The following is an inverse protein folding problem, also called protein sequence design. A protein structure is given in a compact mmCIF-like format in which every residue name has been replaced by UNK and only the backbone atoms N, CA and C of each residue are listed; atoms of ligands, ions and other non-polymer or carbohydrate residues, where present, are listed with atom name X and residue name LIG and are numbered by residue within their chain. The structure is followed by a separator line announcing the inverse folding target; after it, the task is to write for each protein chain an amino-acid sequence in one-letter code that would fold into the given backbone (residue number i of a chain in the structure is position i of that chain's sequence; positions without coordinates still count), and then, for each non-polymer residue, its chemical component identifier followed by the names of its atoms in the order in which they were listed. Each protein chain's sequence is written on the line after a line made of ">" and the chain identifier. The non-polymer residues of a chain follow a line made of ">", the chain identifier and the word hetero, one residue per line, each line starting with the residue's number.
data_IF_548838886845
#
_entry.id   IF_548838886845
#
_cell.length_a   1.000
_cell.length_b   1.000
_cell.length_c   1.000
_cell.angle_alpha   90.00
_cell.angle_beta   90.00
_cell.angle_gamma   90.00
#
_symmetry.space_group_name_H-M   'P 1'
#
loop_
_entity.id
_entity.type
_entity.pdbx_description
1 polymer ?
#
# COMPACT_ATOMS: atom_id res chain seq x y z
N UNK A 1 20.80 16.86 13.71
CA UNK A 1 20.58 15.69 12.99
C UNK A 1 18.70 15.85 13.11
N UNK A 2 18.53 16.84 11.59
CA UNK A 2 17.09 16.53 11.28
C UNK A 2 15.93 15.35 11.69
N UNK A 3 14.64 15.10 11.69
CA UNK A 3 13.60 14.39 12.10
C UNK A 3 14.18 13.03 11.09
N UNK A 4 14.11 13.30 9.94
CA UNK A 4 14.45 12.34 8.62
C UNK A 4 15.65 11.60 8.66
N UNK A 5 16.69 12.03 9.22
CA UNK A 5 18.12 11.51 9.51
C UNK A 5 18.10 10.84 10.65
N UNK A 6 17.48 10.97 11.47
CA UNK A 6 16.78 10.16 12.68
C UNK A 6 16.23 9.22 12.28
N UNK A 7 15.02 9.45 11.49
CA UNK A 7 14.37 7.79 11.35
C UNK A 7 15.23 6.71 10.93
N UNK A 8 16.09 7.49 9.50
CA UNK A 8 16.55 6.53 8.77
C UNK A 8 18.31 6.33 9.59
N UNK A 9 18.77 6.79 10.96
CA UNK A 9 19.48 6.43 11.69
C UNK A 9 19.48 5.86 12.76
N UNK A 10 18.24 5.83 13.13
CA UNK A 10 18.01 5.34 15.05
C UNK A 10 17.48 4.02 14.47
N UNK A 11 16.88 3.54 13.31
CA UNK A 11 17.02 2.27 12.86
C UNK A 11 18.21 1.53 12.74
N UNK A 12 18.48 1.14 14.13
CA UNK A 12 19.76 0.30 13.99
C UNK A 12 19.42 -0.75 12.94
N UNK A 13 18.55 -1.20 12.42
CA UNK A 13 18.45 -1.83 11.47
C UNK A 13 17.11 -1.03 10.36
N UNK A 14 17.38 -0.44 9.06
CA UNK A 14 16.88 -0.10 8.28
C UNK A 14 15.71 -1.47 7.96
N UNK A 15 14.30 -0.96 7.71
CA UNK A 15 13.89 -2.38 7.72
C UNK A 15 14.42 -3.14 6.30
N UNK A 16 14.72 -4.64 6.33
CA UNK A 16 15.32 -4.65 5.01
C UNK A 16 14.08 -5.93 4.35
N UNK A 17 14.19 -5.54 3.07
CA UNK A 17 13.39 -6.37 2.37
C UNK A 17 14.08 -7.42 1.57
N UNK A 18 13.94 -8.66 1.29
CA UNK A 18 15.41 -10.01 1.05
C UNK A 18 15.19 -9.88 0.08
N UNK A 19 16.68 -9.99 -1.31
CA UNK A 19 16.82 -9.85 -2.17
C UNK A 19 16.06 -10.33 -3.59
N UNK A 20 14.73 -11.26 -2.81
CA UNK A 20 13.90 -12.15 -3.81
C UNK A 20 12.98 -10.66 -4.15
N UNK A 21 12.68 -10.27 -3.17
CA UNK A 21 11.46 -9.23 -2.86
C UNK A 21 11.96 -7.81 -4.07
N UNK A 22 13.13 -7.62 -3.89
CA UNK A 22 14.24 -6.30 -4.54
C UNK A 22 14.03 -6.54 -6.09
N UNK A 23 14.40 -7.57 -5.96
CA UNK A 23 14.23 -8.31 -7.75
C UNK A 23 12.88 -8.13 -8.23
N UNK A 24 11.94 -8.43 -7.64
CA UNK A 24 10.81 -8.70 -7.84
C UNK A 24 10.23 -6.81 -8.02
N UNK A 25 10.51 -6.16 -7.49
CA UNK A 25 10.31 -4.82 -6.82
C UNK A 25 11.31 -4.08 -8.61
N UNK A 26 12.20 -4.55 -8.82
CA UNK A 26 13.15 -4.13 -10.27
C UNK A 26 12.19 -4.36 -11.06
N UNK A 27 11.46 -5.29 -11.34
CA UNK A 27 10.41 -5.98 -12.42
C UNK A 27 9.41 -4.62 -12.35
N UNK A 28 9.03 -3.97 -11.78
CA UNK A 28 7.64 -3.12 -11.54
C UNK A 28 8.05 -2.06 -12.66
N UNK A 29 9.64 -1.50 -12.81
CA UNK A 29 9.97 -0.57 -14.01
C UNK A 29 9.32 -1.17 -15.42
N UNK A 30 9.31 -2.00 -15.66
CA UNK A 30 8.64 -3.28 -16.92
C UNK A 30 7.67 -3.88 -16.98
N UNK A 31 6.90 -3.47 -17.63
CA UNK A 31 4.96 -4.31 -17.61
C UNK A 31 5.28 -5.69 -18.20
N UNK A 32 6.29 -5.76 -19.03
CA UNK A 32 6.13 -6.91 -19.63
C UNK A 32 7.59 -7.86 -19.26
N UNK A 33 7.74 -7.67 -17.85
CA UNK A 33 9.00 -8.42 -17.44
C UNK A 33 8.92 -9.79 -17.47
N UNK A 34 9.63 -10.40 -17.71
CA UNK A 34 9.74 -12.02 -17.47
C UNK A 34 9.58 -12.18 -16.40
N UNK A 35 8.96 -13.22 -15.85
CA UNK A 35 9.15 -13.42 -13.69
C UNK A 35 9.08 -14.60 -13.96
N UNK A 36 9.24 -15.45 -14.79
CA UNK A 36 9.27 -17.02 -14.55
C UNK A 36 10.59 -17.43 -13.66
N UNK A 37 12.00 -16.60 -13.96
CA UNK A 37 12.71 -16.70 -13.03
C UNK A 37 13.47 -16.54 -11.96
N UNK A 38 12.20 -15.50 -11.45
CA UNK A 38 11.86 -14.76 -10.01
C UNK A 38 11.26 -15.90 -9.81
N UNK A 39 10.10 -16.54 -10.27
CA UNK A 39 9.21 -17.32 -9.83
C UNK A 39 9.80 -18.52 -9.28
N UNK A 40 10.92 -19.28 -9.90
CA UNK A 40 11.94 -20.29 -9.48
C UNK A 40 12.73 -20.07 -8.37
N UNK A 41 13.38 -18.62 -8.26
CA UNK A 41 13.72 -18.21 -7.27
C UNK A 41 12.53 -18.18 -5.84
N UNK A 42 11.66 -18.24 -5.96
CA UNK A 42 10.54 -17.63 -4.98
C UNK A 42 10.62 -19.26 -4.21
N UNK A 43 10.53 -20.40 -5.41
CA UNK A 43 9.97 -21.74 -5.44
C UNK A 43 11.34 -22.24 -4.22
N UNK A 44 12.35 -21.57 -4.38
CA UNK A 44 13.50 -22.38 -3.51
C UNK A 44 13.77 -21.44 -2.32
N UNK A 45 13.41 -20.25 -1.87
CA UNK A 45 13.03 -19.48 -0.68
C UNK A 45 11.70 -20.11 -0.09
N UNK A 46 12.03 -20.83 1.57
CA UNK A 46 10.72 -21.28 2.09
C UNK A 46 10.23 -20.56 2.79
N UNK A 47 10.68 -18.86 3.36
CA UNK A 47 10.22 -18.13 4.33
C UNK A 47 8.93 -17.10 3.43
N UNK A 48 9.75 -16.40 2.39
CA UNK A 48 9.09 -16.02 1.19
C UNK A 48 7.39 -16.91 1.10
N UNK A 49 8.22 -18.03 0.33
CA UNK A 49 6.76 -18.86 -0.19
C UNK A 49 6.07 -19.03 1.02
N UNK A 50 6.45 -19.41 2.07
CA UNK A 50 4.97 -19.82 2.95
C UNK A 50 4.36 -18.58 3.48
N UNK A 51 4.96 -17.28 3.16
CA UNK A 51 4.00 -15.75 3.26
C UNK A 51 3.07 -15.89 2.08
N UNK A 52 3.68 -16.01 0.93
CA UNK A 52 3.15 -16.04 -0.29
C UNK A 52 1.92 -16.36 -0.30
N UNK A 53 2.09 -17.82 0.13
CA UNK A 53 0.71 -19.00 0.26
C UNK A 53 -0.48 -18.51 1.33
N UNK A 54 0.17 -17.82 2.50
CA UNK A 54 -1.10 -17.42 3.49
C UNK A 54 -1.71 -16.08 2.73
N UNK A 55 -1.00 -15.12 2.29
CA UNK A 55 -1.99 -14.46 1.94
C UNK A 55 -2.84 -14.80 0.30
N UNK A 56 -2.42 -15.86 -0.26
CA UNK A 56 -3.26 -16.47 -1.52
C UNK A 56 -4.39 -16.94 -0.66
N UNK A 57 -4.08 -17.62 0.53
CA UNK A 57 -5.47 -18.38 1.28
C UNK A 57 -6.05 -17.14 2.04
N UNK A 58 -5.69 -16.02 2.27
CA UNK A 58 -6.39 -15.26 3.29
C UNK A 58 -7.57 -14.92 2.70
N UNK A 59 -8.84 -15.48 1.82
CA UNK A 59 -9.86 -15.28 1.43
C UNK A 59 -10.41 -14.37 0.56
N UNK A 60 -9.12 -12.95 0.34
CA UNK A 60 -8.95 -12.19 -0.27
C UNK A 60 -8.93 -12.29 -1.84
N UNK A 61 -7.88 -13.57 -1.80
CA UNK A 61 -7.98 -13.17 -3.87
C UNK A 61 -8.80 -14.54 -4.10
N UNK A 62 -10.02 -15.01 -3.29
CA UNK A 62 -11.20 -15.49 -3.74
C UNK A 62 -10.51 -17.21 -4.18
N UNK A 63 -10.09 -18.07 -2.95
CA UNK A 63 -9.77 -19.29 -2.95
C UNK A 63 -10.70 -19.92 -1.80
N UNK A 64 -11.42 -20.52 -2.68
CA UNK A 64 -12.19 -21.58 -2.25
C UNK A 64 -11.35 -23.36 -1.70
N UNK A 65 -10.41 -23.09 -2.31
CA UNK A 65 -9.34 -24.29 -1.75
C UNK A 65 -7.77 -23.82 -1.41
N UNK A 66 -7.19 -24.85 -0.19
CA UNK A 66 -6.00 -24.13 -0.02
C UNK A 66 -5.23 -24.66 -0.91
N UNK A 67 -4.41 -23.64 -1.31
CA UNK A 67 -3.17 -23.55 -2.37
C UNK A 67 -1.75 -23.87 -1.85
N UNK A 68 -1.55 -25.21 -1.99
CA UNK A 68 -0.30 -25.19 -1.30
C UNK A 68 1.21 -25.13 -2.07
N UNK A 69 0.91 -24.88 -3.13
CA UNK A 69 2.53 -24.41 -3.89
C UNK A 69 2.58 -23.22 -4.52
N UNK A 70 3.79 -22.85 -4.95
CA UNK A 70 3.76 -21.17 -5.30
C UNK A 70 2.99 -21.73 -6.91
N UNK A 71 3.17 -22.90 -7.69
CA UNK A 71 2.68 -22.91 -8.88
C UNK A 71 1.13 -23.25 -8.66
N UNK A 72 0.61 -23.68 -7.54
CA UNK A 72 -0.82 -23.72 -7.43
C UNK A 72 -1.20 -22.05 -7.25
N UNK A 73 -0.07 -20.94 -6.62
CA UNK A 73 -0.87 -19.48 -6.59
C UNK A 73 -0.31 -18.74 -7.92
N UNK A 74 0.57 -19.33 -8.71
CA UNK A 74 0.26 -18.73 -9.79
C UNK A 74 -0.43 -19.51 -10.87
N UNK A 75 -1.22 -20.74 -10.67
CA UNK A 75 -2.31 -21.14 -11.41
C UNK A 75 -3.68 -20.47 -11.02
N UNK A 76 -4.15 -19.92 -9.60
CA UNK A 76 -5.05 -19.42 -9.03
C UNK A 76 -5.46 -17.81 -9.72
N UNK A 77 -4.26 -16.90 -9.20
CA UNK A 77 -3.69 -15.69 -9.62
C UNK A 77 -3.14 -15.23 -10.63
N UNK A 78 -2.51 -15.54 -11.58
CA UNK A 78 -1.50 -15.68 -12.18
C UNK A 78 -0.21 -14.67 -11.74
N UNK A 79 0.43 -14.72 -12.94
CA UNK A 79 1.73 -14.45 -12.70
C UNK A 79 2.11 -12.51 -11.89
N UNK A 80 1.34 -11.87 -12.74
CA UNK A 80 0.96 -10.55 -12.57
C UNK A 80 0.55 -10.18 -10.84
N UNK A 81 -0.12 -10.80 -10.40
CA UNK A 81 -0.92 -10.50 -9.15
C UNK A 81 -0.23 -11.50 -8.00
N UNK A 82 1.42 -12.59 -8.37
CA UNK A 82 2.10 -13.05 -7.65
C UNK A 82 3.22 -11.84 -7.76
N UNK A 83 3.53 -11.16 -8.59
CA UNK A 83 4.44 -10.45 -7.89
C UNK A 83 3.85 -9.20 -6.95
N UNK A 84 3.12 -8.89 -7.27
CA UNK A 84 2.30 -7.70 -5.99
C UNK A 84 2.21 -8.40 -4.81
N UNK A 85 1.83 -9.93 -4.32
CA UNK A 85 1.70 -10.82 -3.54
C UNK A 85 3.20 -10.62 -3.11
N UNK A 86 4.33 -11.40 -3.68
CA UNK A 86 5.45 -11.43 -3.25
C UNK A 86 5.68 -10.36 -2.89
N UNK A 87 5.70 -9.12 -3.15
CA UNK A 87 6.19 -7.27 -2.81
C UNK A 87 5.14 -7.60 -1.40
N UNK A 88 3.95 -7.46 -1.11
CA UNK A 88 3.48 -7.53 0.29
C UNK A 88 3.76 -8.43 0.92
N UNK A 89 4.35 -9.62 0.77
CA UNK A 89 4.59 -10.08 1.53
C UNK A 89 6.00 -9.63 2.05
N UNK A 90 6.86 -9.30 1.38
CA UNK A 90 8.80 -8.60 1.64
C UNK A 90 8.19 -7.94 2.66
N UNK A 91 7.14 -6.54 1.76
CA UNK A 91 6.91 -5.26 2.74
C UNK A 91 7.01 -5.64 3.67
N UNK A 92 5.84 -6.01 4.20
CA UNK A 92 5.34 -6.58 5.75
C UNK A 92 6.30 -6.94 6.58
N UNK A 93 6.69 -8.45 5.97
CA UNK A 93 7.90 -8.60 6.70
C UNK A 93 9.03 -7.93 7.08
N UNK A 94 9.10 -6.75 6.62
CA UNK A 94 10.05 -6.00 6.88
C UNK A 94 9.47 -4.96 8.50
N UNK A 95 8.48 -4.87 9.04
CA UNK A 95 7.54 -4.36 10.31
C UNK A 95 6.83 -5.64 10.86
N UNK A 96 7.61 -6.46 11.61
CA UNK A 96 7.32 -7.31 12.50
C UNK A 96 6.69 -7.01 13.50
N UNK A 97 6.76 -5.83 14.10
CA UNK A 97 6.79 -5.50 15.23
C UNK A 97 7.48 -3.72 15.11
N UNK A 98 5.57 -3.01 15.12
CA UNK A 98 5.67 -0.92 15.48
C UNK A 98 5.05 -1.28 16.48
N UNK A 99 5.56 -0.13 17.45
CA UNK A 99 5.57 0.20 18.93
C UNK A 99 3.87 1.05 18.61
N UNK A 100 2.99 0.67 19.83
CA UNK A 100 1.67 1.50 19.37
C UNK A 100 0.94 1.62 17.99
N UNK A 101 1.45 0.04 17.24
CA UNK A 101 0.31 0.21 16.16
C UNK A 101 -0.14 -0.81 15.93
N UNK A 102 -1.56 -1.11 15.84
CA UNK A 102 -2.14 -2.33 15.25
C UNK A 102 -1.87 -2.64 13.89
N UNK A 103 -1.12 -3.66 13.78
CA UNK A 103 0.02 -3.86 12.53
C UNK A 103 -1.65 -5.13 11.60
N UNK A 104 -2.43 -6.01 12.50
CA UNK A 104 -3.01 -6.14 12.00
C UNK A 104 -4.56 -5.21 10.95
N UNK A 105 -5.00 -4.13 11.60
CA UNK A 105 -5.71 -3.35 11.46
C UNK A 105 -4.66 -2.38 9.89
N UNK A 106 -3.79 -2.14 10.37
CA UNK A 106 -2.83 -1.51 9.17
C UNK A 106 -2.90 -1.85 8.05
N UNK A 107 -2.34 -3.20 7.81
CA UNK A 107 -2.56 -3.99 6.94
C UNK A 107 -3.85 -4.36 6.19
N UNK A 108 -4.57 -4.76 6.68
CA UNK A 108 -6.17 -4.62 6.54
C UNK A 108 -6.18 -3.68 5.42
N UNK A 109 -5.92 -2.34 6.17
CA UNK A 109 -6.60 -0.86 5.68
C UNK A 109 -5.48 -0.89 4.17
N UNK A 110 -4.12 -1.13 4.56
CA UNK A 110 -3.02 -1.12 3.04
C UNK A 110 -3.44 -1.95 2.15
N UNK A 111 -3.78 -3.39 2.29
CA UNK A 111 -4.14 -3.70 1.14
C UNK A 111 -5.49 -3.86 0.82
N UNK A 112 -6.50 -3.49 1.72
CA UNK A 112 -8.11 -2.96 0.84
C UNK A 112 -7.38 -0.88 0.10
N UNK A 113 -6.63 -0.38 -0.25
CA UNK A 113 -6.27 1.00 -0.36
C UNK A 113 -5.31 0.19 -1.79
N UNK A 114 -4.14 -0.56 -1.56
CA UNK A 114 -3.87 -1.36 -2.43
C UNK A 114 -4.72 -1.89 -4.24
N UNK A 115 -5.48 -2.79 -3.35
CA UNK A 115 -6.61 -3.59 -4.48
C UNK A 115 -7.39 -2.29 -5.25
N UNK A 116 -8.06 -1.36 -4.05
CA UNK A 116 -9.08 -0.26 -4.69
C UNK A 116 -8.19 0.33 -5.74
N UNK A 117 -6.72 1.03 -5.30
CA UNK A 117 -5.84 1.80 -6.46
C UNK A 117 -5.36 0.57 -7.62
N UNK A 118 -5.57 -0.39 -7.51
CA UNK A 118 -5.16 -1.26 -8.80
C UNK A 118 -6.56 -1.24 -9.49
N UNK A 119 -7.69 -1.63 -9.12
CA UNK A 119 -8.69 -1.05 -9.79
C UNK A 119 -8.92 -0.10 -10.53
N UNK A 120 -8.96 0.73 -9.39
CA UNK A 120 -9.33 2.34 -10.31
C UNK A 120 -8.17 2.99 -11.37
N UNK A 121 -6.76 2.39 -11.39
CA UNK A 121 -6.00 2.24 -12.01
C UNK A 121 -6.17 1.56 -13.74
N UNK A 122 -7.22 0.93 -13.79
CA UNK A 122 -7.31 0.10 -15.13
C UNK A 122 -8.22 1.55 -15.60
N UNK A 123 -9.41 1.83 -14.81
CA UNK A 123 -10.14 2.88 -15.39
C UNK A 123 -9.60 4.34 -15.99
N UNK A 124 -8.02 4.48 -15.32
CA UNK A 124 -7.50 5.43 -15.49
C UNK A 124 -6.50 5.34 -16.14
N UNK A 125 -6.19 4.19 -17.25
CA UNK A 125 -5.52 3.81 -17.82
C UNK A 125 -3.51 3.40 -17.34
N UNK A 126 -3.61 3.76 -15.64
CA UNK A 126 -2.23 3.29 -14.91
C UNK A 126 -1.97 2.34 -15.01
N UNK A 127 -0.46 2.38 -14.78
CA UNK A 127 0.29 0.52 -14.07
C UNK A 127 -0.50 0.23 -12.88
N UNK A 128 -1.43 -0.92 -13.07
CA UNK A 128 -2.23 -1.77 -11.55
C UNK A 128 -1.24 -2.13 -10.91
N UNK A 129 0.00 -2.72 -11.20
CA UNK A 129 1.02 -3.00 -10.25
C UNK A 129 1.24 -1.84 -9.91
N UNK A 130 1.78 -1.08 -9.96
CA UNK A 130 1.99 0.02 -9.46
C UNK A 130 0.93 0.55 -8.49
N UNK A 131 0.18 1.10 -9.16
CA UNK A 131 -1.31 1.71 -8.14
C UNK A 131 -1.02 0.73 -6.89
N UNK A 132 -1.31 -0.86 -7.28
CA UNK A 132 -1.24 -1.43 -5.67
C UNK A 132 -0.51 -1.86 -4.70
N UNK A 133 1.19 -1.51 -5.42
CA UNK A 133 2.31 -1.20 -4.50
C UNK A 133 2.20 -0.02 -4.29
N UNK A 134 1.53 1.10 -4.32
CA UNK A 134 1.47 2.48 -4.05
C UNK A 134 0.68 2.43 -2.84
N UNK A 135 -0.59 1.90 -2.96
CA UNK A 135 -1.71 1.60 -2.18
C UNK A 135 -1.06 0.65 -0.86
N UNK A 136 -0.40 -0.26 -1.38
CA UNK A 136 -0.21 -0.86 -0.09
C UNK A 136 0.96 -0.15 0.81
N UNK A 137 2.21 0.40 0.43
CA UNK A 137 2.73 1.03 0.90
C UNK A 137 2.95 2.63 1.82
N UNK A 138 1.50 3.52 0.62
CA UNK A 138 0.99 5.00 1.31
C UNK A 138 1.13 4.91 2.70
N UNK A 139 1.59 4.33 3.64
CA UNK A 139 1.59 4.50 4.86
C UNK A 139 2.10 4.19 5.63
N UNK A 140 3.29 3.55 5.02
CA UNK A 140 4.78 3.11 5.66
C UNK A 140 5.62 3.85 6.54
N UNK A 141 5.72 5.11 6.23
CA UNK A 141 6.23 6.46 6.91
C UNK A 141 5.63 6.60 7.79
N UNK A 142 4.29 6.30 8.38
CA UNK A 142 3.92 6.03 9.56
C UNK A 142 4.59 4.76 10.49
N UNK A 143 4.72 4.15 9.97
CA UNK A 143 5.55 3.16 10.53
C UNK A 143 6.98 3.34 11.12
N UNK A 144 7.24 3.99 10.26
CA UNK A 144 8.78 4.39 10.54
C UNK A 144 8.72 5.75 11.67
N UNK A 145 7.81 6.36 11.10
CA UNK A 145 7.92 7.52 12.92
C UNK A 145 7.60 6.46 14.29
N UNK A 146 6.63 5.83 14.24
CA UNK A 146 6.51 4.74 15.55
C UNK A 146 7.63 4.31 15.91
N UNK A 147 8.51 3.57 15.38
CA UNK A 147 9.86 2.89 15.40
C UNK A 147 10.73 4.51 16.11
N UNK A 148 10.72 4.99 15.30
CA UNK A 148 12.15 6.35 15.88
C UNK A 148 11.40 7.41 16.82
N UNK A 149 9.71 7.42 16.87
CA UNK A 149 9.45 8.53 17.98
C UNK A 149 8.28 7.85 18.32
N UNK A 150 8.39 6.57 19.01
CA UNK A 150 6.83 6.16 19.79
C UNK A 150 6.81 6.79 20.46
N UNK A 151 6.79 7.66 21.82
CA UNK A 151 6.18 8.82 22.25
C UNK A 151 5.53 9.56 21.53
N UNK A 152 6.26 10.49 20.78
CA UNK A 152 5.78 11.71 19.94
C UNK A 152 4.48 10.84 19.04
N UNK A 153 4.86 9.77 18.53
CA UNK A 153 3.83 9.12 17.29
C UNK A 153 2.60 8.93 18.16
N UNK A 154 2.60 8.17 19.11
CA UNK A 154 1.12 8.32 20.10
C UNK A 154 0.99 9.58 20.26
N UNK A 155 1.24 10.68 20.59
CA UNK A 155 0.79 12.23 20.78
C UNK A 155 -0.26 12.63 19.68
N UNK A 156 1.06 12.13 18.05
CA UNK A 156 0.60 12.77 16.90
C UNK A 156 -0.99 11.84 16.58
N UNK A 157 -0.89 10.41 16.74
CA UNK A 157 -2.29 9.68 16.66
C UNK A 157 -3.45 10.28 17.13
N UNK A 158 -3.17 10.11 18.43
CA UNK A 158 -4.16 11.03 19.32
C UNK A 158 -4.75 12.54 18.95
N UNK A 159 -3.78 12.86 18.68
CA UNK A 159 -3.80 14.99 18.46
C UNK A 159 -4.37 14.14 16.67
N UNK A 160 -4.80 13.46 16.01
CA UNK A 160 -5.14 13.29 14.54
C UNK A 160 -6.42 12.13 14.74
N UNK A 161 -6.65 12.08 15.67
CA UNK A 161 -8.56 11.51 15.50
C UNK A 161 -9.82 12.38 15.03
N UNK A 162 -10.27 11.52 13.96
CA UNK A 162 -10.95 12.14 12.76
C UNK A 162 -10.36 13.15 12.25
N UNK A 163 -9.18 13.32 11.78
CA UNK A 163 -8.76 14.49 10.97
C UNK A 163 -8.55 13.54 9.50
N UNK A 164 -8.84 14.44 8.45
CA UNK A 164 -8.39 14.06 7.04
C UNK A 164 -7.09 13.80 7.18
N UNK A 165 -6.77 12.76 6.03
CA UNK A 165 -5.14 12.47 5.66
C UNK A 165 -4.19 13.33 5.06
N UNK A 166 -4.61 14.61 4.60
CA UNK A 166 -4.19 16.05 4.43
C UNK A 166 -3.92 16.79 5.77
N UNK A 167 -4.35 16.39 6.54
CA UNK A 167 -4.34 17.54 8.10
C UNK A 167 -3.33 16.82 8.64
N UNK A 168 -3.96 15.19 8.85
CA UNK A 168 -2.53 14.56 9.61
C UNK A 168 -1.40 14.89 9.01
N UNK A 169 -0.72 14.84 7.67
CA UNK A 169 0.19 15.59 7.27
C UNK A 169 1.02 16.31 7.68
N UNK A 170 -0.07 17.78 8.18
CA UNK A 170 0.06 18.84 8.03
C UNK A 170 -0.01 19.12 9.50
N UNK A 171 -0.33 17.90 10.78
CA UNK A 171 0.18 17.98 12.22
C UNK A 171 1.63 17.35 12.23
N UNK A 172 1.75 16.41 11.83
CA UNK A 172 3.01 15.46 11.61
C UNK A 172 3.97 16.47 11.18
N UNK A 173 4.34 17.25 10.25
CA UNK A 173 5.20 18.13 9.87
C UNK A 173 5.14 18.94 10.71
N UNK A 174 4.53 19.73 11.40
CA UNK A 174 4.31 20.61 12.60
C UNK A 174 4.92 20.37 13.54
N UNK A 175 5.27 18.85 13.66
CA UNK A 175 5.47 18.27 15.52
C UNK A 175 7.04 18.12 14.96
N UNK A 176 7.40 16.76 13.77
CA UNK A 176 8.69 16.76 13.18
C UNK A 176 9.38 17.52 12.13
N UNK A 177 9.31 18.29 11.05
CA UNK A 177 9.55 19.46 10.14
C UNK A 177 9.26 18.25 9.35
N UNK A 178 8.51 17.15 8.84
CA UNK A 178 8.54 16.17 8.44
C UNK A 178 7.03 15.45 8.07
N UNK A 179 6.90 14.45 7.39
CA UNK A 179 5.48 14.00 7.69
C UNK A 179 5.61 12.84 6.93
N UNK A 180 4.69 11.48 7.22
CA UNK A 180 5.02 10.11 6.96
C UNK A 180 4.82 9.79 5.25
N UNK A 181 4.78 11.10 4.61
CA UNK A 181 4.61 11.19 3.16
C UNK A 181 5.70 11.06 2.74
N UNK A 182 6.80 12.14 2.75
CA UNK A 182 7.39 12.41 2.82
C UNK A 182 8.91 11.26 2.79
N UNK A 183 8.74 10.83 4.59
CA UNK A 183 9.49 9.45 5.08
C UNK A 183 8.74 8.30 4.26
N UNK A 184 7.70 7.84 4.02
CA UNK A 184 7.56 7.13 2.98
C UNK A 184 8.26 6.77 1.42
N UNK A 185 8.06 8.09 1.32
CA UNK A 185 8.61 8.28 -0.44
C UNK A 185 10.35 8.39 -0.46
N UNK A 186 10.85 8.39 0.59
CA UNK A 186 12.43 8.26 1.38
C UNK A 186 12.58 6.80 1.32
N UNK A 187 12.02 5.82 1.83
CA UNK A 187 11.83 4.77 2.08
C UNK A 187 11.95 4.13 0.67
N UNK A 188 10.38 4.16 0.19
CA UNK A 188 10.77 3.41 -1.36
C UNK A 188 11.48 4.00 -1.95
N UNK A 189 12.35 5.07 -2.35
CA UNK A 189 13.58 5.50 -2.84
C UNK A 189 14.92 4.46 -2.60
N UNK A 190 14.90 4.08 -1.03
CA UNK A 190 15.86 3.51 -0.85
C UNK A 190 15.68 1.95 -0.98
N UNK A 191 14.30 1.50 -1.21
CA UNK A 191 14.13 0.15 -1.67
C UNK A 191 14.06 0.33 -3.11
N UNK A 192 14.52 1.61 -3.79
CA UNK A 192 14.85 1.30 -5.24
C UNK A 192 13.57 1.01 -5.98
N UNK A 193 12.02 1.05 -5.59
CA UNK A 193 10.52 1.02 -6.04
C UNK A 193 11.19 2.17 -7.14
N UNK A 194 9.76 2.06 -8.64
CA UNK A 194 10.11 2.95 -9.48
C UNK A 194 9.65 4.45 -8.99
N UNK A 195 10.17 5.68 -9.51
CA UNK A 195 10.02 6.68 -9.07
C UNK A 195 8.61 7.32 -8.35
N UNK A 196 7.58 6.69 -9.36
CA UNK A 196 6.17 6.93 -9.81
C UNK A 196 5.62 6.36 -8.08
N UNK A 197 5.88 5.32 -7.99
CA UNK A 197 5.25 4.89 -6.84
C UNK A 197 5.90 5.54 -5.49
N UNK A 198 6.97 6.08 -5.37
CA UNK A 198 7.79 7.24 -4.00
C UNK A 198 7.17 8.46 -4.26
N UNK A 199 6.95 8.87 -5.87
CA UNK A 199 6.22 10.34 -5.91
C UNK A 199 4.58 9.80 -5.40
N UNK A 200 3.63 9.09 -5.41
CA UNK A 200 2.66 8.87 -5.05
C UNK A 200 2.46 8.68 -3.71
N UNK A 201 3.21 8.34 -2.92
CA UNK A 201 3.41 8.22 -1.91
C UNK A 201 3.75 9.62 -1.24
N UNK A 202 4.67 10.29 -1.69
CA UNK A 202 4.71 11.94 -1.27
C UNK A 202 3.78 12.95 -1.53
N UNK A 203 2.84 12.49 -2.60
CA UNK A 203 1.72 13.66 -2.53
C UNK A 203 0.05 13.02 -2.37
N UNK A 204 0.10 11.59 -2.40
CA UNK A 204 -1.20 11.03 -1.91
C UNK A 204 -2.20 12.31 -0.91
N UNK A 205 -1.26 12.53 -0.18
CA UNK A 205 -2.18 13.45 1.10
C UNK A 205 -2.27 14.96 0.64
N UNK A 206 -1.63 15.16 -0.63
CA UNK A 206 -1.85 16.61 -1.35
C UNK A 206 -2.35 16.44 -2.76
N UNK A 207 -3.23 16.01 -3.02
CA UNK A 207 -3.91 15.15 -4.23
C UNK A 207 -3.66 16.52 -5.61
N UNK A 208 -4.13 18.24 -5.30
CA UNK A 208 -4.01 18.96 -5.05
C UNK A 208 -2.93 19.66 -6.15
N UNK A 209 -1.58 19.31 -5.80
CA UNK A 209 -0.33 20.02 -5.11
C UNK A 209 -0.10 19.48 -7.15
N UNK A 210 1.16 20.90 -7.58
CA UNK A 210 1.55 20.41 -9.17
C UNK A 210 2.11 19.33 -9.45
N UNK A 211 3.23 19.15 -8.45
CA UNK A 211 3.55 17.68 -8.24
C UNK A 211 3.20 16.29 -8.23
N UNK A 212 2.02 16.16 -7.73
CA UNK A 212 0.86 14.70 -7.70
C UNK A 212 1.23 14.25 -8.92
N UNK A 213 1.30 13.29 -8.98
CA UNK A 213 0.97 12.67 -10.38
C UNK A 213 -0.42 11.97 -10.38
N UNK A 214 -1.10 11.33 -11.26
CA UNK A 214 -2.18 10.74 -11.59
C UNK A 214 -2.46 9.43 -10.87
N UNK A 215 -1.18 8.70 -10.49
CA UNK A 215 -1.00 7.47 -9.95
C UNK A 215 -1.08 8.34 -8.11
N UNK A 216 -0.37 9.05 -7.64
CA UNK A 216 -0.43 9.85 -6.18
C UNK A 216 -2.05 10.28 -6.15
N UNK A 217 -2.89 10.64 -7.06
CA UNK A 217 -4.03 11.05 -6.94
C UNK A 217 -5.19 10.05 -6.70
N UNK A 218 -5.37 8.95 -7.78
CA UNK A 218 -5.71 7.58 -7.31
C UNK A 218 -5.39 6.74 -6.07
N UNK A 219 -4.04 6.71 -5.73
CA UNK A 219 -3.68 6.63 -4.10
C UNK A 219 -4.24 7.08 -3.43
N UNK A 220 -4.74 8.64 -3.43
CA UNK A 220 -5.81 9.49 -2.46
C UNK A 220 -7.40 8.80 -2.23
N UNK A 221 -7.22 8.87 -3.93
CA UNK A 221 -8.94 7.75 -4.20
C UNK A 221 -9.38 6.94 -3.46
N UNK A 222 -8.44 5.99 -3.45
CA UNK A 222 -8.05 4.93 -3.28
C UNK A 222 -8.39 4.39 -1.58
N UNK A 223 -7.41 5.55 -0.68
CA UNK A 223 -7.75 5.62 0.61
C UNK A 223 -8.47 6.22 1.06
N UNK A 224 -9.03 7.03 0.86
CA UNK A 224 -10.00 7.45 0.72
C UNK A 224 -11.61 6.08 0.80
N UNK A 225 -11.64 5.81 -0.20
CA UNK A 225 -12.51 4.59 -0.39
C UNK A 225 -12.10 3.29 0.97
N UNK A 226 -10.95 3.28 1.21
CA UNK A 226 -10.50 1.96 2.00
C UNK A 226 -10.91 2.44 3.46
N UNK A 227 -10.98 3.69 3.93
CA UNK A 227 -11.36 4.39 4.76
C UNK A 227 -12.66 4.79 5.71
N UNK A 228 -13.40 4.86 3.99
CA UNK A 228 -15.04 5.05 4.35
C UNK A 228 -15.10 3.84 4.28
N UNK A 229 -14.67 2.60 3.87
CA UNK A 229 -15.35 0.78 3.69
C UNK A 229 -14.64 0.99 5.39
N UNK A 230 -13.76 1.36 6.35
CA UNK A 230 -13.02 0.98 7.63
C UNK A 230 -14.54 1.37 8.46
N UNK A 231 -14.76 2.51 7.78
CA UNK A 231 -16.11 3.26 9.03
C UNK A 231 -17.46 2.55 8.53
N UNK A 232 -17.49 1.58 7.91
CA UNK A 232 -19.09 0.68 7.23
C UNK A 232 -20.07 1.68 6.48
N UNK A 233 -19.34 2.59 5.49
CA UNK A 233 -19.89 3.21 4.79
C UNK A 233 -20.88 2.81 3.70
N UNK A 234 -21.81 2.82 3.02
CA UNK A 234 -22.26 2.39 1.92
C UNK A 234 -21.89 2.30 0.32
N UNK A 235 -21.04 1.65 -0.27
CA UNK A 235 -20.40 1.89 -1.83
C UNK A 235 -21.53 2.91 -2.32
N UNK A 236 -22.71 2.61 -2.81
CA UNK A 236 -22.65 3.69 -2.88
C UNK A 236 -23.23 4.90 -2.87
N UNK A 237 -22.73 5.33 -1.09
CA UNK A 237 -22.61 6.61 -0.54
C UNK A 237 -21.47 7.42 -0.93
N UNK A 238 -20.39 6.21 -0.64
CA UNK A 238 -18.56 6.23 -1.10
C UNK A 238 -18.39 7.34 -2.03
N UNK A 239 -19.02 6.12 -3.07
CA UNK A 239 -18.83 6.95 -4.37
C UNK A 239 -19.64 8.72 -4.49
N UNK A 240 -20.37 8.97 -4.12
CA UNK A 240 -20.94 10.16 -3.49
C UNK A 240 -19.91 10.90 -2.99
N UNK A 241 -19.04 10.42 -2.02
CA UNK A 241 -18.31 11.21 -1.51
C UNK A 241 -17.09 11.63 -1.85
N UNK A 242 -16.60 10.90 -3.03
CA UNK A 242 -15.40 10.87 -3.68
C UNK A 242 -14.90 12.53 -4.07
N UNK A 243 -14.00 12.82 -4.03
CA UNK A 243 -13.84 14.73 -4.29
C UNK A 243 -14.01 14.56 -6.02
N UNK A 244 -14.81 15.14 -6.68
CA UNK A 244 -15.12 15.56 -8.17
C UNK A 244 -13.82 16.07 -8.18
N UNK A 245 -13.05 16.94 -8.16
CA UNK A 245 -12.08 17.57 -8.78
C UNK A 245 -10.76 16.62 -8.82
N UNK A 246 -10.48 15.88 -7.91
CA UNK A 246 -9.49 14.97 -8.08
C UNK A 246 -10.53 13.40 -8.61
N UNK A 247 -11.02 13.07 -8.43
CA UNK A 247 -11.37 12.06 -9.37
C UNK A 247 -11.73 12.61 -11.36
N UNK A 248 -11.94 13.96 -11.14
CA UNK A 248 -11.57 14.39 -13.06
C UNK A 248 -10.18 14.38 -13.24
N UNK A 249 -8.99 14.64 -12.58
CA UNK A 249 -8.01 14.75 -12.37
C UNK A 249 -7.92 13.14 -13.10
N UNK A 250 -7.79 12.49 -12.74
CA UNK A 250 -7.52 11.08 -12.77
C UNK A 250 -8.16 10.49 -13.64
N UNK A 251 -9.18 11.06 -14.56
CA UNK A 251 -10.18 10.58 -15.78
C UNK A 251 -11.23 9.17 -15.27
N UNK A 252 -11.42 9.29 -14.03
CA UNK A 252 -12.63 8.24 -13.25
C UNK A 252 -14.10 8.76 -13.41
N UNK A 253 -14.87 7.87 -13.93
CA UNK A 253 -16.25 7.76 -14.01
C UNK A 253 -16.51 7.30 -12.69
N UNK A 254 -17.08 7.74 -12.00
CA UNK A 254 -17.51 8.00 -10.36
C UNK A 254 -18.64 6.29 -10.49
N UNK A 255 -19.74 6.53 -11.42
CA UNK A 255 -20.80 5.33 -11.78
C UNK A 255 -20.11 4.44 -12.38
N UNK A 256 -18.52 4.36 -13.38
CA UNK A 256 -18.27 3.36 -13.41
C UNK A 256 -17.35 2.55 -12.39
N UNK A 257 -16.79 3.26 -11.80
CA UNK A 257 -16.23 2.23 -10.43
C UNK A 257 -16.85 2.50 -9.05
N UNK A 258 -18.16 2.05 -9.11
CA UNK A 258 -19.16 1.40 -8.72
C UNK A 258 -18.71 -0.14 -7.78
N UNK A 259 -18.60 -0.77 -8.91
CA UNK A 259 -18.46 -2.33 -8.81
C UNK A 259 -17.69 -3.03 -8.39
N UNK A 260 -16.22 -2.20 -8.78
CA UNK A 260 -14.93 -1.97 -7.91
C UNK A 260 -14.63 -1.67 -6.17
N UNK A 261 -16.14 -0.65 -6.05
CA UNK A 261 -16.03 -0.23 -4.52
C UNK A 261 -16.87 -1.19 -3.63
N UNK A 262 -18.02 -2.01 -4.18
CA UNK A 262 -18.60 -3.14 -3.98
C UNK A 262 -17.85 -3.82 -3.91
N UNK A 263 -16.54 -4.21 -4.91
CA UNK A 263 -16.42 -5.68 -4.83
C UNK A 263 -15.09 -5.10 -3.77
N UNK A 264 -14.23 -4.39 -3.31
CA UNK A 264 -13.59 -3.89 -2.39
C UNK A 264 -14.22 -4.11 -1.26
N UNK A 265 -15.61 -3.93 -0.41
CA UNK A 265 -16.81 -3.70 0.47
C UNK A 265 -16.36 -5.31 1.11
N UNK A 266 -17.54 -6.24 -0.42
CA UNK A 266 -17.41 -8.02 -0.04
C UNK A 266 -15.97 -8.49 0.45
N UNK A 267 -15.23 -8.00 -0.23
CA UNK A 267 -14.02 -8.85 0.54
C UNK A 267 -12.73 -8.12 1.59
N UNK A 268 -13.31 -7.11 2.18
CA UNK A 268 -12.71 -6.41 3.48
C UNK A 268 -11.93 -6.87 4.64
N UNK A 269 -13.46 -7.75 4.84
CA UNK A 269 -13.53 -9.23 5.98
C UNK A 269 -12.16 -9.96 6.01
N UNK A 270 -11.70 -10.24 4.79
CA UNK A 270 -10.62 -11.20 4.09
C UNK A 270 -9.28 -10.82 4.07
N UNK A 271 -9.22 -9.55 3.98
CA UNK A 271 -7.69 -8.64 4.23
C UNK A 271 -6.79 -8.99 5.50
N UNK A 272 -7.86 -8.81 6.53
CA UNK A 272 -7.30 -9.14 8.19
C UNK A 272 -6.85 -10.32 8.56
N UNK A 273 -6.98 -11.18 7.33
CA UNK A 273 -6.03 -12.59 7.74
C UNK A 273 -5.06 -12.14 7.08
N UNK A 274 -4.57 -12.12 6.16
CA UNK A 274 -3.42 -12.22 4.74
C UNK A 274 -1.91 -11.46 5.47
N UNK A 275 -1.92 -10.40 5.52
CA UNK A 275 -0.43 -10.10 6.30
C UNK A 275 -0.08 -10.48 7.77
#
# INVERSE_FOLDING_TARGET
>A
MNAMERIFSATAQLPVIPRVVQKMIDTLKHEDADLQPLIADIRLDPVISARVLRIANSGFYGSRRTVGSIDDAVRLVGTRVLRTLVISAGVSSAFPKVPGVDLKDFWRHALMTASANALLARHAGENADNAYVSGLMHRLGQLMIHIAFPRLAEEIARDCDGLSIGERAAVEHLKLHTNHCEVGAELAARWNFPDDVALAMQYYCQPHHDSATRLARLTNVAAQIATEIDDDVKPEDIAGHLNRSITDLCGLDRTAILPDIEYCAEHAAEAELAL
#
